data_IF_367671312643
#
_entry.id   IF_367671312643
#
_cell.length_a   1.000
_cell.length_b   1.000
_cell.length_c   1.000
_cell.angle_alpha   90.00
_cell.angle_beta   90.00
_cell.angle_gamma   90.00
#
_symmetry.space_group_name_H-M   'P 1'
#
loop_
_entity.id
_entity.type
_entity.pdbx_description
1 polymer ?
#
# COMPACT_ATOMS: atom_id res chain seq x y z
N UNK A 1 -41.76 31.41 -7.94
CA UNK A 1 -41.28 32.12 -6.77
C UNK A 1 -42.07 32.46 -5.62
N UNK A 2 -42.07 31.68 -4.36
CA UNK A 2 -43.59 31.80 -3.69
C UNK A 2 -42.91 32.94 -2.34
N UNK A 3 -43.54 33.86 -2.26
CA UNK A 3 -43.01 35.02 -1.13
C UNK A 3 -43.49 35.34 -0.06
N UNK A 4 -42.65 34.89 1.31
CA UNK A 4 -43.48 34.64 2.51
C UNK A 4 -43.68 35.92 2.78
N UNK A 5 -44.63 36.09 3.38
CA UNK A 5 -45.16 37.43 4.25
C UNK A 5 -44.43 37.28 5.73
N UNK A 6 -45.22 35.93 5.65
CA UNK A 6 -44.75 35.77 7.89
C UNK A 6 -44.60 34.18 7.46
N UNK A 7 -44.11 33.95 8.84
CA UNK A 7 -43.53 32.82 9.55
C UNK A 7 -44.77 32.83 10.50
N UNK A 8 -45.55 31.55 10.89
CA UNK A 8 -46.81 31.77 11.91
C UNK A 8 -46.21 30.45 13.48
N UNK A 9 -45.28 29.61 12.77
CA UNK A 9 -44.81 28.71 13.52
C UNK A 9 -43.63 27.85 12.76
N UNK A 10 -42.59 27.94 13.42
CA UNK A 10 -41.75 27.93 14.82
C UNK A 10 -41.62 30.01 15.06
N UNK A 11 -42.19 29.92 16.27
CA UNK A 11 -41.89 31.50 16.98
C UNK A 11 -40.92 32.12 16.61
N UNK A 12 -39.68 32.41 16.43
CA UNK A 12 -38.88 33.32 16.46
C UNK A 12 -38.48 34.48 17.49
N UNK A 13 -37.24 34.00 18.07
CA UNK A 13 -36.80 34.70 19.29
C UNK A 13 -35.56 34.77 18.46
N UNK A 14 -35.27 36.42 19.07
CA UNK A 14 -33.78 37.13 18.88
C UNK A 14 -32.50 36.37 19.74
N UNK A 15 -31.85 35.84 18.86
CA UNK A 15 -30.30 35.14 19.72
C UNK A 15 -29.48 35.97 20.40
N UNK A 16 -29.16 36.03 21.64
CA UNK A 16 -27.75 36.61 21.90
C UNK A 16 -26.80 37.08 20.84
N UNK A 17 -25.71 37.84 21.11
CA UNK A 17 -24.65 37.76 20.63
C UNK A 17 -23.21 38.92 20.94
N UNK A 18 -22.00 37.98 21.06
CA UNK A 18 -20.99 38.79 21.67
C UNK A 18 -20.03 38.59 20.97
N UNK A 19 -19.75 40.08 20.70
CA UNK A 19 -18.38 40.41 19.07
C UNK A 19 -18.64 39.25 18.06
N UNK A 20 -19.57 39.21 16.94
CA UNK A 20 -20.24 38.65 16.53
C UNK A 20 -20.39 37.19 15.99
N UNK A 21 -20.23 36.81 17.16
CA UNK A 21 -20.44 35.22 17.82
C UNK A 21 -21.86 34.93 18.15
N UNK A 22 -23.20 34.39 18.05
CA UNK A 22 -24.24 34.24 18.58
C UNK A 22 -23.92 32.38 18.41
N UNK A 23 -24.99 31.52 19.37
CA UNK A 23 -25.34 30.27 19.62
C UNK A 23 -25.41 29.65 18.46
N UNK A 24 -24.28 28.07 18.24
CA UNK A 24 -24.71 27.83 17.24
C UNK A 24 -24.16 28.48 15.75
N UNK A 25 -22.95 29.39 16.16
CA UNK A 25 -22.54 30.17 14.78
C UNK A 25 -21.22 28.66 14.93
N UNK A 26 -20.87 28.63 13.66
CA UNK A 26 -19.81 28.05 13.39
C UNK A 26 -18.91 28.59 13.17
N UNK A 27 -17.58 28.34 14.16
CA UNK A 27 -16.11 29.32 14.00
C UNK A 27 -15.32 28.51 13.43
N UNK A 28 -14.64 29.14 12.91
CA UNK A 28 -13.44 28.94 12.31
C UNK A 28 -12.07 28.94 12.26
N UNK A 29 -11.07 28.37 12.93
CA UNK A 29 -9.51 29.48 13.12
C UNK A 29 -8.75 28.16 11.91
N UNK A 30 -8.19 28.82 11.03
CA UNK A 30 -7.19 28.12 10.19
C UNK A 30 -8.09 26.76 9.31
N UNK A 31 -7.60 26.14 9.84
CA UNK A 31 -8.71 24.65 9.22
C UNK A 31 -9.69 24.09 10.03
N UNK A 32 -9.64 24.23 11.42
CA UNK A 32 -10.63 23.57 12.38
C UNK A 32 -11.41 24.37 12.51
N UNK A 33 -12.98 23.16 11.95
CA UNK A 33 -13.62 24.28 12.37
C UNK A 33 -14.80 23.75 14.24
N UNK A 34 -15.14 24.38 14.59
CA UNK A 34 -15.78 24.51 15.88
C UNK A 34 -17.75 25.21 16.13
N UNK A 35 -18.06 24.74 16.62
CA UNK A 35 -19.96 25.29 16.99
C UNK A 35 -19.52 25.44 18.55
N UNK A 36 -20.37 27.54 18.51
CA UNK A 36 -20.28 28.00 19.63
C UNK A 36 -21.61 27.63 20.50
N UNK A 37 -21.17 26.45 21.18
CA UNK A 37 -22.37 26.56 22.50
C UNK A 37 -23.00 26.98 23.53
N UNK A 38 -22.23 28.01 23.62
CA UNK A 38 -22.49 28.88 24.90
C UNK A 38 -21.97 30.55 24.43
N UNK A 39 -22.87 31.19 24.45
CA UNK A 39 -22.83 32.93 25.10
C UNK A 39 -23.26 33.28 26.67
N UNK A 40 -22.09 34.19 27.19
CA UNK A 40 -22.60 34.41 28.41
C UNK A 40 -21.99 36.11 28.27
N UNK A 41 -22.95 37.15 27.81
CA UNK A 41 -22.31 38.38 27.66
C UNK A 41 -21.41 38.77 29.19
N UNK A 42 -22.32 38.23 30.26
CA UNK A 42 -21.86 38.85 31.37
C UNK A 42 -20.72 37.85 32.25
N UNK A 43 -19.82 37.16 30.98
CA UNK A 43 -19.11 36.81 31.58
C UNK A 43 -17.27 37.08 31.34
N UNK A 44 -16.21 36.97 32.40
CA UNK A 44 -14.72 37.17 30.81
C UNK A 44 -14.48 36.59 30.04
N UNK A 45 -15.14 35.26 30.39
CA UNK A 45 -14.54 34.06 28.96
C UNK A 45 -16.31 34.09 28.04
N UNK A 46 -16.28 35.22 27.63
CA UNK A 46 -18.23 34.93 26.93
C UNK A 46 -18.23 34.34 25.89
N UNK A 47 -17.53 33.28 25.25
CA UNK A 47 -17.97 32.82 24.14
C UNK A 47 -17.59 31.39 24.22
N UNK A 48 -18.22 30.25 24.06
CA UNK A 48 -17.66 28.84 24.36
C UNK A 48 -18.30 28.23 23.15
N UNK A 49 -16.75 27.63 22.63
CA UNK A 49 -16.72 26.71 21.50
C UNK A 49 -16.54 25.35 21.53
N UNK A 50 -16.80 24.67 20.97
CA UNK A 50 -17.03 23.47 21.05
C UNK A 50 -16.25 22.73 19.47
N UNK A 51 -14.90 22.12 19.52
CA UNK A 51 -14.57 22.39 18.65
C UNK A 51 -14.41 20.80 18.40
N UNK A 52 -14.03 19.99 16.70
CA UNK A 52 -14.59 19.03 16.08
C UNK A 52 -13.39 17.73 16.54
N UNK A 53 -12.98 17.77 17.68
CA UNK A 53 -11.96 16.50 17.87
C UNK A 53 -11.91 17.15 19.62
N UNK A 54 -12.28 18.61 20.22
CA UNK A 54 -11.23 18.90 21.83
C UNK A 54 -12.50 19.18 22.89
N UNK A 55 -12.03 19.35 23.74
CA UNK A 55 -12.75 19.93 24.72
C UNK A 55 -13.83 21.02 24.48
N UNK A 56 -15.10 21.51 24.85
CA UNK A 56 -15.39 22.70 24.49
C UNK A 56 -14.54 24.01 25.83
N UNK A 57 -14.04 25.31 24.99
CA UNK A 57 -13.21 25.66 25.65
C UNK A 57 -14.36 27.14 25.24
N UNK A 58 -13.83 28.21 26.58
CA UNK A 58 -14.57 29.42 26.55
C UNK A 58 -13.46 30.61 26.13
N UNK A 59 -13.46 31.03 25.33
CA UNK A 59 -12.62 32.23 24.89
C UNK A 59 -12.96 33.75 25.71
N UNK A 60 -12.09 34.75 26.00
CA UNK A 60 -12.18 36.49 26.02
C UNK A 60 -12.20 36.43 24.60
N UNK A 61 -12.92 37.78 24.20
CA UNK A 61 -12.58 38.22 23.41
C UNK A 61 -11.27 38.77 22.63
N UNK A 62 -10.70 39.12 23.20
CA UNK A 62 -8.78 39.49 22.94
C UNK A 62 -8.35 38.22 22.50
N UNK A 63 -8.50 36.92 23.21
CA UNK A 63 -8.26 35.57 22.58
C UNK A 63 -8.88 35.50 20.89
N UNK A 64 -10.15 35.17 21.14
CA UNK A 64 -10.99 35.14 19.72
C UNK A 64 -10.11 35.97 18.50
N UNK A 65 -9.51 37.43 18.99
CA UNK A 65 -8.91 38.33 18.04
C UNK A 65 -7.87 37.96 17.81
N UNK A 66 -6.44 37.61 18.90
CA UNK A 66 -5.27 36.95 18.67
C UNK A 66 -5.12 35.81 17.87
N UNK A 67 -6.10 34.77 18.28
CA UNK A 67 -6.16 33.61 17.51
C UNK A 67 -6.48 33.60 16.36
N UNK A 68 -7.26 34.60 15.66
CA UNK A 68 -7.92 34.89 14.02
C UNK A 68 -9.35 33.56 14.60
N UNK A 69 -9.94 33.68 15.41
CA UNK A 69 -11.12 32.45 15.06
C UNK A 69 -12.61 33.66 14.97
N UNK A 70 -12.91 33.27 13.47
CA UNK A 70 -14.10 34.21 12.64
C UNK A 70 -15.21 33.26 13.10
N UNK A 71 -16.28 33.86 13.11
CA UNK A 71 -17.42 33.13 12.63
C UNK A 71 -17.25 33.28 10.88
N UNK A 72 -17.49 31.49 10.86
CA UNK A 72 -18.00 31.62 9.09
C UNK A 72 -19.17 31.95 8.97
N UNK A 73 -18.87 32.77 7.58
CA UNK A 73 -20.15 33.31 6.58
C UNK A 73 -21.34 32.80 6.26
N UNK A 74 -22.37 32.89 7.50
CA UNK A 74 -23.33 31.80 7.04
C UNK A 74 -24.46 32.75 5.80
N UNK A 75 -25.18 31.55 5.52
CA UNK A 75 -25.82 31.68 4.22
C UNK A 75 -24.98 32.67 2.78
N UNK A 76 -23.65 31.50 2.20
CA UNK A 76 -23.34 31.64 0.93
C UNK A 76 -24.39 31.24 0.14
N UNK A 77 -24.77 32.26 -0.97
CA UNK A 77 -25.29 31.18 -2.26
C UNK A 77 -24.65 30.29 -2.90
N UNK A 78 -25.54 28.87 -3.12
CA UNK A 78 -25.86 28.17 -3.87
C UNK A 78 -24.46 26.97 -2.79
N UNK A 79 -23.83 27.63 -1.65
CA UNK A 79 -22.80 26.85 -0.59
C UNK A 79 -23.27 26.77 0.72
N UNK A 80 -24.73 27.27 1.05
CA UNK A 80 -25.08 26.89 2.36
C UNK A 80 -26.48 26.41 2.28
N UNK A 81 -26.73 25.00 3.00
CA UNK A 81 -27.68 24.41 3.04
C UNK A 81 -28.49 24.62 4.12
N UNK A 82 -29.51 25.04 4.20
CA UNK A 82 -30.53 25.34 5.77
C UNK A 82 -31.84 24.22 5.68
N UNK A 83 -31.79 24.21 7.33
CA UNK A 83 -32.69 23.04 7.50
C UNK A 83 -34.02 24.02 8.43
N UNK A 84 -35.01 23.54 7.83
CA UNK A 84 -36.44 24.46 8.40
C UNK A 84 -37.07 23.42 8.99
N UNK A 85 -37.02 24.09 10.59
CA UNK A 85 -37.73 22.86 11.46
C UNK A 85 -38.98 22.51 10.93
N UNK A 86 -39.22 21.11 11.58
CA UNK A 86 -40.69 20.54 11.21
C UNK A 86 -41.65 21.28 11.92
N UNK A 87 -43.21 21.27 11.51
CA UNK A 87 -43.87 21.69 11.46
C UNK A 87 -44.43 23.25 11.56
N UNK A 88 -43.44 24.03 11.28
CA UNK A 88 -43.11 25.17 10.11
C UNK A 88 -44.40 25.55 9.26
N UNK A 89 -45.08 26.58 10.00
CA UNK A 89 -46.03 27.11 9.02
C UNK A 89 -45.85 28.84 8.02
N UNK A 90 -46.02 28.77 7.22
CA UNK A 90 -45.80 30.32 6.64
C UNK A 90 -47.01 30.71 5.63
N UNK A 91 -47.30 31.61 5.90
CA UNK A 91 -48.01 32.70 5.17
C UNK A 91 -47.50 33.48 3.61
N UNK A 92 -47.65 33.00 2.84
CA UNK A 92 -47.67 34.03 1.07
C UNK A 92 -48.20 34.93 1.14
N UNK A 93 -47.41 35.97 0.33
CA UNK A 93 -48.15 37.16 -0.03
C UNK A 93 -49.65 36.98 -0.92
N UNK A 94 -49.94 35.97 -1.14
CA UNK A 94 -51.12 35.72 -2.11
C UNK A 94 -52.00 35.10 -1.17
N UNK A 95 -51.65 35.01 0.39
CA UNK A 95 -52.63 34.31 1.53
C UNK A 95 -52.76 33.13 1.08
N UNK A 96 -52.15 32.48 0.33
CA UNK A 96 -52.12 30.74 0.62
C UNK A 96 -50.92 30.75 2.31
N UNK A 97 -51.29 29.21 2.83
CA UNK A 97 -50.30 29.22 4.19
C UNK A 97 -49.87 27.50 3.46
N UNK A 98 -48.32 27.40 3.55
CA UNK A 98 -48.05 26.10 3.14
C UNK A 98 -47.18 25.46 4.14
N UNK A 99 -47.36 23.99 5.04
CA UNK A 99 -47.05 24.18 5.74
C UNK A 99 -45.72 22.47 5.31
N UNK A 100 -44.60 22.78 6.28
CA UNK A 100 -43.42 21.73 6.10
C UNK A 100 -43.98 21.00 7.58
N UNK A 101 -44.51 20.24 6.93
CA UNK A 101 -44.56 18.76 7.90
C UNK A 101 -43.33 18.27 8.76
N UNK A 102 -42.48 18.33 7.86
CA UNK A 102 -40.95 17.74 8.07
C UNK A 102 -39.76 18.59 8.27
N UNK A 103 -38.85 17.80 8.74
CA UNK A 103 -37.68 18.66 8.65
C UNK A 103 -37.14 18.65 7.16
N UNK A 104 -37.55 19.67 6.77
CA UNK A 104 -37.08 20.30 4.87
C UNK A 104 -35.66 20.74 4.97
N UNK A 105 -34.83 20.52 3.82
CA UNK A 105 -34.01 20.95 3.11
C UNK A 105 -33.84 22.32 2.37
N UNK A 106 -33.05 23.39 2.18
CA UNK A 106 -33.28 24.49 1.15
C UNK A 106 -31.98 24.61 0.82
N UNK A 107 -31.53 24.56 0.08
CA UNK A 107 -30.05 25.82 -0.92
C UNK A 107 -30.52 26.86 -0.52
N UNK A 108 -29.70 27.85 -0.31
CA UNK A 108 -29.55 29.24 -0.32
C UNK A 108 -28.99 29.82 -1.63
N UNK A 109 -30.21 30.27 -2.16
CA UNK A 109 -29.93 30.96 -4.08
C UNK A 109 -29.29 32.20 -4.12
N UNK A 110 -30.23 33.35 -3.11
CA UNK A 110 -29.30 34.46 -3.03
C UNK A 110 -30.10 35.25 -2.25
N UNK A 111 -28.80 35.72 -1.28
CA UNK A 111 -28.98 36.73 0.41
C UNK A 111 -28.95 38.34 -0.20
N UNK A 112 -30.19 38.84 0.21
CA UNK A 112 -29.58 40.42 -0.03
C UNK A 112 -29.69 41.08 1.49
N UNK A 113 -29.89 42.22 1.47
CA UNK A 113 -29.86 42.87 2.76
C UNK A 113 -30.63 42.16 3.45
N UNK A 114 -31.86 42.58 3.35
CA UNK A 114 -33.26 42.04 3.27
C UNK A 114 -34.18 40.86 3.15
N UNK A 115 -33.79 40.41 2.66
CA UNK A 115 -34.49 39.15 1.86
C UNK A 115 -33.50 37.61 1.53
N UNK A 116 -34.10 36.38 1.52
CA UNK A 116 -33.27 35.45 1.74
C UNK A 116 -34.15 34.69 0.86
N UNK A 117 -33.28 33.86 -0.87
CA UNK A 117 -34.07 33.63 -1.28
C UNK A 117 -33.76 31.80 -1.26
N UNK A 118 -34.50 31.03 -1.31
CA UNK A 118 -34.14 29.62 -0.98
C UNK A 118 -34.81 29.00 -1.25
N UNK A 119 -34.20 27.56 -1.87
CA UNK A 119 -34.55 26.52 -3.01
C UNK A 119 -34.98 25.13 -1.95
N UNK A 120 -36.18 24.25 -2.18
CA UNK A 120 -36.11 23.47 -0.99
C UNK A 120 -35.56 22.56 -2.28
N UNK A 121 -34.46 21.62 -1.71
CA UNK A 121 -34.08 20.73 -2.36
C UNK A 121 -34.35 19.44 -3.32
N UNK A 122 -35.80 18.93 -2.34
CA UNK A 122 -36.23 17.77 -2.61
C UNK A 122 -37.38 18.12 -3.89
N UNK A 123 -38.50 19.34 -3.86
CA UNK A 123 -39.56 20.01 -4.51
C UNK A 123 -38.83 20.73 -5.53
N UNK A 124 -37.85 21.46 -5.62
CA UNK A 124 -37.35 22.40 -6.32
C UNK A 124 -38.16 23.67 -6.01
N UNK A 125 -39.29 23.66 -5.34
CA UNK A 125 -39.68 25.04 -4.75
C UNK A 125 -38.73 25.79 -4.39
N UNK A 126 -39.15 27.13 -5.12
CA UNK A 126 -38.52 28.37 -4.27
C UNK A 126 -39.06 29.42 -3.58
N UNK A 127 -38.68 30.08 -2.42
CA UNK A 127 -39.08 30.49 -1.40
C UNK A 127 -38.51 31.61 -1.10
N UNK A 128 -38.80 32.85 -0.84
CA UNK A 128 -38.46 34.24 -0.25
C UNK A 128 -38.93 34.47 1.27
N UNK A 129 -38.20 34.79 1.54
CA UNK A 129 -38.12 35.21 2.75
C UNK A 129 -37.49 36.63 3.29
N UNK A 130 -38.18 37.18 4.46
CA UNK A 130 -37.48 38.34 5.22
C UNK A 130 -36.40 37.52 5.78
N UNK A 131 -34.86 37.72 5.63
CA UNK A 131 -33.88 37.34 6.44
C UNK A 131 -33.79 37.32 7.60
N UNK A 132 -34.76 38.50 8.54
CA UNK A 132 -34.82 38.47 9.96
C UNK A 132 -35.55 37.58 10.47
N UNK A 133 -36.73 37.23 9.50
CA UNK A 133 -37.68 36.10 9.70
C UNK A 133 -37.75 34.77 9.00
N UNK A 134 -36.27 34.35 8.96
CA UNK A 134 -35.96 33.08 8.61
C UNK A 134 -36.06 31.84 9.66
N UNK A 135 -36.92 30.47 9.80
CA UNK A 135 -36.68 30.49 10.84
C UNK A 135 -35.71 28.38 11.28
N UNK A 136 -35.21 28.87 9.46
CA UNK A 136 -34.44 27.50 9.65
C UNK A 136 -32.86 27.83 9.77
N UNK A 137 -32.15 26.92 10.44
CA UNK A 137 -30.63 26.89 10.82
C UNK A 137 -30.09 26.17 9.62
N UNK A 138 -28.28 26.63 9.82
CA UNK A 138 -27.59 25.97 8.95
C UNK A 138 -27.63 24.75 9.11
N UNK A 139 -27.31 24.14 7.91
CA UNK A 139 -27.57 22.32 8.45
C UNK A 139 -26.41 21.59 7.87
N UNK A 140 -25.61 22.04 6.53
CA UNK A 140 -24.37 22.34 6.36
C UNK A 140 -23.88 23.20 5.36
N UNK A 141 -22.77 23.70 5.03
CA UNK A 141 -22.41 24.46 4.12
C UNK A 141 -20.90 23.48 3.19
N UNK A 142 -21.40 23.52 2.09
CA UNK A 142 -20.52 23.10 1.01
C UNK A 142 -19.26 24.06 1.15
N UNK A 143 -18.50 23.13 1.11
CA UNK A 143 -16.94 24.42 1.59
C UNK A 143 -16.13 23.21 0.19
N UNK A 144 -16.34 24.00 -0.68
CA UNK A 144 -15.36 23.51 -2.18
C UNK A 144 -13.32 23.71 -1.09
N UNK A 145 -13.12 22.51 -1.12
CA UNK A 145 -11.58 22.58 -0.82
C UNK A 145 -10.80 23.54 -1.75
N UNK A 146 -10.02 24.38 -1.13
CA UNK A 146 -9.29 25.39 -1.42
C UNK A 146 -8.77 25.28 -2.37
N UNK A 147 -9.20 25.54 -3.99
CA UNK A 147 -8.83 25.92 -5.41
C UNK A 147 -7.52 25.65 -5.33
N UNK A 148 -6.82 24.74 -5.63
CA UNK A 148 -5.41 25.46 -5.30
C UNK A 148 -5.42 26.21 -6.61
N UNK A 149 -5.36 27.25 -6.49
CA UNK A 149 -4.82 28.13 -7.28
C UNK A 149 -3.28 27.99 -7.05
N UNK A 150 -2.82 27.27 -7.78
CA UNK A 150 -0.94 27.41 -7.94
C UNK A 150 -0.72 28.58 -8.39
N UNK A 151 -0.70 29.07 -7.11
CA UNK A 151 0.47 30.63 -7.60
C UNK A 151 1.84 29.94 -8.00
N UNK A 152 1.87 29.93 -8.98
CA UNK A 152 2.93 29.72 -9.84
C UNK A 152 4.48 29.56 -8.40
N UNK A 153 4.54 28.33 -7.73
CA UNK A 153 5.52 28.03 -7.22
C UNK A 153 6.77 28.06 -7.86
N UNK A 154 7.43 29.51 -8.14
CA UNK A 154 8.82 30.37 -8.71
C UNK A 154 9.44 28.73 -8.46
N UNK A 155 9.87 28.01 -9.44
CA UNK A 155 9.63 26.48 -9.32
C UNK A 155 10.99 26.05 -8.55
N UNK A 156 9.80 25.76 -7.10
CA UNK A 156 11.35 25.62 -5.94
C UNK A 156 12.24 24.53 -5.73
N UNK A 157 13.13 24.91 -6.23
CA UNK A 157 14.09 23.41 -6.58
C UNK A 157 14.22 22.12 -5.93
N UNK A 158 14.09 20.92 -6.54
CA UNK A 158 13.41 19.28 -5.97
C UNK A 158 14.52 19.05 -4.57
N UNK A 159 13.72 19.13 -3.53
CA UNK A 159 14.42 18.34 -2.77
C UNK A 159 15.26 17.74 -2.94
N UNK A 160 16.18 16.86 -1.93
CA UNK A 160 17.15 16.04 -1.96
C UNK A 160 16.39 14.67 -2.20
N UNK A 161 15.50 14.57 -1.39
CA UNK A 161 14.56 13.20 -1.40
C UNK A 161 13.29 12.94 -1.96
N UNK A 162 12.83 14.39 -2.76
CA UNK A 162 12.34 14.39 -4.13
C UNK A 162 12.92 14.31 -5.64
N UNK A 163 14.41 14.45 -5.41
CA UNK A 163 14.98 14.09 -6.23
C UNK A 163 15.33 12.53 -6.14
N UNK A 164 15.70 11.89 -5.18
CA UNK A 164 15.51 10.12 -4.70
C UNK A 164 14.87 9.93 -5.44
N UNK A 165 13.61 10.11 -5.03
CA UNK A 165 11.88 9.36 -5.09
C UNK A 165 12.07 9.45 -6.82
N UNK A 166 12.04 10.68 -7.57
CA UNK A 166 12.01 10.95 -8.95
C UNK A 166 12.71 9.78 -9.89
N UNK A 167 14.34 10.08 -8.94
CA UNK A 167 15.15 9.14 -9.75
C UNK A 167 14.66 7.62 -9.97
N UNK A 168 14.44 7.27 -8.55
CA UNK A 168 14.05 5.94 -8.71
C UNK A 168 12.41 5.35 -9.61
N UNK A 169 11.86 6.12 -9.51
CA UNK A 169 10.40 5.84 -10.38
C UNK A 169 11.27 6.05 -11.68
N UNK A 170 12.06 7.05 -11.88
CA UNK A 170 12.59 7.07 -13.92
C UNK A 170 13.46 5.93 -13.79
N UNK A 171 14.82 5.30 -12.49
CA UNK A 171 15.51 4.18 -13.24
C UNK A 171 14.15 2.83 -13.26
N UNK A 172 12.92 2.76 -12.55
CA UNK A 172 12.17 1.72 -12.88
C UNK A 172 11.44 1.60 -14.36
N UNK A 173 11.46 3.05 -14.85
CA UNK A 173 10.22 3.10 -15.92
C UNK A 173 11.10 3.02 -17.34
N UNK A 174 12.48 3.38 -16.94
CA UNK A 174 13.34 3.42 -18.68
C UNK A 174 14.77 2.53 -18.40
N UNK A 175 14.90 1.94 -17.29
CA UNK A 175 16.25 0.71 -17.28
C UNK A 175 15.13 -0.50 -17.80
N UNK A 176 15.95 -0.37 -19.06
CA UNK A 176 15.90 -1.93 -19.25
C UNK A 176 16.87 -3.08 -18.82
N UNK A 177 16.28 -4.31 -18.55
CA UNK A 177 17.24 -5.39 -17.43
C UNK A 177 18.07 -6.03 -17.91
N UNK A 178 17.98 -5.92 -19.38
CA UNK A 178 19.18 -6.52 -20.13
C UNK A 178 20.51 -5.57 -19.97
N UNK A 179 20.46 -4.42 -19.53
CA UNK A 179 21.72 -3.27 -19.40
C UNK A 179 22.54 -3.88 -18.12
N UNK A 180 21.83 -4.72 -17.34
CA UNK A 180 22.55 -4.55 -16.22
C UNK A 180 24.16 -5.40 -16.18
N UNK A 181 23.90 -6.39 -17.78
CA UNK A 181 25.17 -6.98 -17.72
C UNK A 181 25.79 -5.90 -18.55
N UNK A 182 25.74 -5.04 -18.37
CA UNK A 182 26.54 -4.10 -19.60
C UNK A 182 26.74 -2.53 -18.59
N UNK A 183 26.47 -2.54 -17.72
CA UNK A 183 26.41 -1.34 -16.49
C UNK A 183 28.04 -1.47 -16.16
N UNK A 184 28.62 0.55 -16.77
CA UNK A 184 29.51 0.81 -16.12
C UNK A 184 29.60 2.02 -15.91
N UNK A 185 30.05 2.93 -15.37
CA UNK A 185 30.50 4.12 -15.02
C UNK A 185 29.81 5.26 -15.51
N UNK A 186 30.47 4.98 -17.29
CA UNK A 186 29.97 5.78 -18.00
C UNK A 186 28.86 5.77 -18.23
N UNK A 187 27.86 4.51 -18.50
CA UNK A 187 26.48 4.42 -18.74
C UNK A 187 25.60 4.93 -17.86
N UNK A 188 25.93 4.76 -16.65
CA UNK A 188 25.69 5.61 -15.05
C UNK A 188 25.28 6.95 -15.27
N UNK A 189 26.70 7.61 -15.40
CA UNK A 189 26.93 9.05 -15.77
C UNK A 189 25.42 9.42 -17.19
N UNK A 190 25.88 8.35 -17.95
CA UNK A 190 24.54 8.42 -19.36
C UNK A 190 23.04 8.72 -18.82
N UNK A 191 23.03 7.72 -17.81
CA UNK A 191 21.51 7.80 -17.48
C UNK A 191 21.42 8.61 -16.25
N UNK A 192 22.16 9.43 -15.72
CA UNK A 192 22.00 10.25 -15.05
C UNK A 192 21.86 11.97 -15.76
N UNK A 193 22.46 11.89 -16.70
CA UNK A 193 22.19 12.93 -17.74
C UNK A 193 20.88 12.99 -18.11
N UNK A 194 20.52 11.74 -18.77
CA UNK A 194 18.98 11.50 -18.98
C UNK A 194 18.07 11.56 -18.13
N UNK A 195 18.13 11.26 -17.03
CA UNK A 195 17.19 11.61 -15.74
C UNK A 195 17.38 13.46 -16.08
N UNK A 196 18.12 13.94 -15.39
CA UNK A 196 18.47 15.32 -15.34
C UNK A 196 18.01 16.22 -16.51
N UNK A 197 17.82 16.02 -17.84
CA UNK A 197 17.15 16.07 -18.41
C UNK A 197 15.14 16.09 -19.12
N UNK A 198 15.03 14.80 -18.51
CA UNK A 198 14.11 14.40 -18.03
C UNK A 198 13.10 15.32 -17.27
N UNK A 199 13.88 15.99 -16.03
CA UNK A 199 13.24 16.65 -14.84
C UNK A 199 12.63 17.97 -15.08
N UNK A 200 11.84 18.34 -15.25
CA UNK A 200 10.69 19.62 -15.64
C UNK A 200 11.02 20.87 -14.86
N UNK A 201 11.15 20.18 -13.37
CA UNK A 201 11.55 20.82 -12.07
C UNK A 201 12.75 21.35 -11.99
N UNK A 202 13.27 22.90 -11.76
CA UNK A 202 14.66 22.85 -11.07
C UNK A 202 15.42 22.06 -10.47
N UNK A 203 16.12 21.73 -10.12
CA UNK A 203 17.04 21.19 -8.83
C UNK A 203 18.78 21.74 -8.87
N UNK A 204 19.24 21.48 -7.97
CA UNK A 204 20.15 21.70 -7.94
C UNK A 204 21.62 20.95 -8.57
N UNK A 205 22.79 20.69 -9.01
CA UNK A 205 23.35 19.72 -9.40
C UNK A 205 24.34 19.01 -8.54
N UNK A 206 24.41 19.48 -7.13
CA UNK A 206 24.43 18.66 -5.83
C UNK A 206 23.58 17.89 -5.43
N UNK A 207 22.64 18.56 -5.26
CA UNK A 207 21.82 17.13 -4.81
C UNK A 207 21.34 16.20 -5.58
N UNK A 208 21.35 16.41 -6.92
CA UNK A 208 21.26 15.29 -7.75
C UNK A 208 22.59 14.08 -7.56
N UNK A 209 23.87 15.24 -7.18
CA UNK A 209 24.54 14.37 -7.04
C UNK A 209 24.57 13.32 -6.54
N UNK A 210 24.09 13.66 -5.14
CA UNK A 210 24.12 12.67 -3.80
C UNK A 210 22.94 12.13 -3.99
N UNK A 211 21.81 12.31 -4.71
CA UNK A 211 20.44 11.27 -4.95
C UNK A 211 21.08 10.13 -5.98
N UNK A 212 21.60 10.31 -6.76
CA UNK A 212 21.56 9.37 -7.87
C UNK A 212 21.79 8.19 -7.21
N UNK A 213 23.05 8.14 -6.34
CA UNK A 213 24.10 7.04 -6.05
C UNK A 213 23.43 5.95 -5.02
N UNK A 214 22.18 6.81 -4.40
CA UNK A 214 21.40 6.22 -3.58
C UNK A 214 20.29 5.88 -4.45
N UNK A 215 19.69 6.43 -4.91
CA UNK A 215 18.52 5.56 -5.79
C UNK A 215 18.65 4.51 -6.82
N UNK A 216 20.29 5.11 -7.66
CA UNK A 216 20.72 3.76 -8.24
C UNK A 216 20.81 2.11 -7.58
N UNK A 217 21.54 2.47 -6.06
CA UNK A 217 21.93 1.36 -5.32
C UNK A 217 20.88 1.01 -4.78
N UNK A 218 19.90 0.97 -4.49
CA UNK A 218 18.60 1.09 -3.80
C UNK A 218 17.81 -0.14 -5.27
N UNK A 219 18.03 0.82 -6.52
CA UNK A 219 17.27 -0.06 -7.69
C UNK A 219 18.23 -1.17 -7.73
N UNK A 220 19.65 -1.09 -7.90
CA UNK A 220 20.03 -2.27 -8.26
C UNK A 220 20.26 -3.23 -7.19
N UNK A 221 19.84 -3.16 -6.26
CA UNK A 221 19.42 -4.18 -4.91
C UNK A 221 18.00 -4.69 -5.03
N UNK A 222 17.30 -3.96 -5.40
CA UNK A 222 16.13 -4.74 -5.73
C UNK A 222 15.78 -5.51 -7.47
N UNK A 223 16.75 -5.27 -8.44
CA UNK A 223 17.25 -6.12 -9.28
C UNK A 223 17.81 -7.40 -9.50
N UNK A 224 18.48 -7.02 -8.11
CA UNK A 224 19.68 -8.45 -7.81
C UNK A 224 18.53 -9.43 -6.88
N UNK A 225 17.51 -9.12 -6.39
CA UNK A 225 16.45 -10.12 -5.71
C UNK A 225 15.33 -10.74 -7.00
N UNK A 226 15.12 -9.55 -8.18
CA UNK A 226 14.24 -10.10 -8.93
C UNK A 226 14.42 -10.37 -10.13
N UNK A 227 15.76 -9.84 -10.39
CA UNK A 227 16.06 -10.34 -11.90
C UNK A 227 17.94 -10.99 -11.90
N UNK A 228 18.17 -10.45 -10.78
CA UNK A 228 19.58 -11.31 -10.93
C UNK A 228 20.76 -10.78 -11.97
N UNK A 229 21.40 -11.46 -12.23
CA UNK A 229 22.47 -11.05 -13.35
C UNK A 229 23.10 -12.19 -13.68
N UNK A 230 22.66 -13.52 -15.15
CA UNK A 230 23.48 -14.34 -15.78
C UNK A 230 22.15 -15.35 -14.78
N UNK A 231 21.34 -15.13 -14.85
CA UNK A 231 20.57 -15.99 -14.09
C UNK A 231 20.88 -16.45 -12.84
N UNK A 232 21.54 -15.92 -12.05
CA UNK A 232 21.94 -16.11 -10.63
C UNK A 232 21.35 -14.82 -9.53
N UNK A 233 20.37 -15.23 -8.81
CA UNK A 233 19.66 -14.01 -8.22
C UNK A 233 19.76 -13.94 -6.90
N UNK A 234 19.72 -13.01 -5.60
CA UNK A 234 20.21 -13.23 -4.42
C UNK A 234 19.28 -13.69 -3.68
N UNK A 235 19.49 -14.93 -3.13
CA UNK A 235 19.14 -16.46 -2.65
C UNK A 235 19.27 -17.39 -3.30
N UNK A 236 19.82 -17.45 -4.27
CA UNK A 236 20.31 -18.68 -5.70
C UNK A 236 21.20 -19.39 -4.78
N UNK A 237 20.55 -20.59 -4.34
CA UNK A 237 21.81 -21.63 -3.80
C UNK A 237 22.47 -22.50 -4.57
N UNK A 238 23.80 -22.66 -4.60
CA UNK A 238 24.62 -22.89 -5.15
C UNK A 238 25.16 -23.84 -4.50
N UNK A 239 25.79 -24.99 -5.04
CA UNK A 239 27.18 -26.09 -4.83
C UNK A 239 28.58 -26.11 -5.06
N UNK A 240 29.66 -26.04 -4.40
CA UNK A 240 30.88 -26.24 -4.83
C UNK A 240 31.33 -27.47 -4.26
N UNK A 241 32.04 -28.35 -5.46
CA UNK A 241 32.70 -29.18 -4.90
C UNK A 241 33.65 -29.00 -5.33
N UNK A 242 35.14 -28.92 -3.74
CA UNK A 242 35.66 -28.56 -3.47
C UNK A 242 36.94 -29.56 -4.08
N UNK A 243 36.65 -31.12 -3.50
CA UNK A 243 37.51 -32.72 -4.02
C UNK A 243 36.27 -33.20 -4.36
N UNK A 244 36.53 -34.78 -4.86
CA UNK A 244 35.30 -35.55 -5.08
C UNK A 244 35.14 -36.22 -4.51
N UNK A 245 34.62 -35.93 -3.11
CA UNK A 245 33.98 -36.34 -1.90
C UNK A 245 33.64 -35.22 -0.95
N UNK A 246 34.19 -33.93 -1.02
CA UNK A 246 33.54 -32.49 -0.11
C UNK A 246 32.75 -31.73 -0.96
N UNK A 247 31.12 -32.06 -0.80
CA UNK A 247 30.13 -31.13 -1.27
C UNK A 247 30.12 -29.64 -0.04
N UNK A 248 29.80 -28.54 -1.05
CA UNK A 248 29.99 -27.60 0.26
C UNK A 248 28.53 -26.87 -0.81
N UNK A 249 27.68 -26.35 0.06
CA UNK A 249 26.67 -25.56 -0.04
C UNK A 249 26.67 -24.05 -0.04
N UNK A 250 26.11 -23.14 -0.22
CA UNK A 250 26.23 -21.62 -0.50
C UNK A 250 24.98 -21.06 -0.78
N UNK A 251 24.72 -19.65 -0.99
CA UNK A 251 23.86 -18.85 -1.15
C UNK A 251 24.27 -17.75 -1.65
N UNK A 252 24.14 -17.09 -2.88
CA UNK A 252 24.04 -15.94 -3.15
C UNK A 252 23.38 -14.40 -2.41
N UNK A 253 24.57 -14.12 -1.89
CA UNK A 253 24.05 -13.14 -0.83
C UNK A 253 24.07 -11.29 -1.23
N UNK A 254 24.89 -10.87 -2.37
CA UNK A 254 25.07 -9.44 -3.52
C UNK A 254 25.37 -10.09 -4.58
N UNK A 255 25.04 -9.22 -5.30
CA UNK A 255 25.67 -9.20 -6.81
C UNK A 255 26.40 -7.61 -6.82
N UNK A 256 27.82 -7.45 -7.36
CA UNK A 256 28.05 -6.61 -7.89
C UNK A 256 28.02 -6.30 -9.46
N UNK A 257 27.14 -5.57 -9.92
CA UNK A 257 27.36 -5.26 -11.29
C UNK A 257 28.30 -4.65 -12.08
N UNK A 258 29.06 -3.68 -11.57
CA UNK A 258 30.28 -2.98 -12.23
C UNK A 258 31.18 -4.14 -12.65
N UNK A 259 31.65 -4.46 -11.33
CA UNK A 259 32.61 -6.15 -11.43
C UNK A 259 31.91 -7.08 -12.23
N UNK A 260 30.90 -7.38 -12.15
CA UNK A 260 29.68 -8.63 -12.44
C UNK A 260 30.62 -10.27 -11.42
N UNK A 261 30.36 -9.80 -10.52
CA UNK A 261 30.78 -10.73 -9.40
C UNK A 261 29.57 -10.47 -8.34
N UNK A 262 29.80 -12.23 -7.88
CA UNK A 262 28.75 -12.21 -6.37
C UNK A 262 29.40 -12.83 -5.85
N UNK A 263 28.54 -12.34 -4.68
CA UNK A 263 28.99 -12.67 -3.26
C UNK A 263 28.00 -13.85 -2.95
N UNK A 264 28.84 -14.66 -2.70
CA UNK A 264 28.41 -15.81 -1.91
C UNK A 264 28.74 -16.22 -0.46
N UNK A 265 27.96 -16.68 0.26
CA UNK A 265 27.87 -17.09 1.60
C UNK A 265 27.82 -18.38 1.68
N UNK A 266 28.41 -19.08 2.24
CA UNK A 266 28.81 -20.88 2.32
C UNK A 266 28.62 -21.19 3.89
N UNK A 267 27.92 -22.54 3.62
CA UNK A 267 27.62 -23.25 4.84
C UNK A 267 28.39 -22.81 6.08
N UNK A 268 29.96 -22.81 5.71
CA UNK A 268 30.64 -23.03 6.87
C UNK A 268 31.12 -21.31 7.12
N UNK A 269 30.16 -20.92 7.05
CA UNK A 269 30.18 -19.40 7.37
C UNK A 269 31.07 -18.29 6.55
N UNK A 270 31.97 -18.84 5.77
CA UNK A 270 32.77 -17.95 4.55
C UNK A 270 32.26 -17.01 3.84
N UNK A 271 32.38 -16.25 3.56
CA UNK A 271 32.05 -15.18 2.15
C UNK A 271 33.32 -15.32 1.14
N UNK A 272 32.80 -15.37 -0.10
CA UNK A 272 33.73 -15.53 -1.04
C UNK A 272 32.97 -14.79 -2.36
N UNK A 273 33.86 -14.10 -3.37
CA UNK A 273 33.51 -13.13 -4.34
C UNK A 273 33.63 -13.83 -5.85
N UNK A 274 32.53 -14.55 -6.42
CA UNK A 274 33.29 -14.78 -7.53
C UNK A 274 32.98 -14.05 -9.14
N UNK A 275 33.13 -13.90 -9.90
CA UNK A 275 32.79 -14.20 -11.51
C UNK A 275 31.91 -15.34 -11.98
N UNK A 276 31.02 -15.54 -12.97
CA UNK A 276 30.77 -16.91 -13.60
C UNK A 276 31.41 -17.48 -14.19
N UNK A 277 33.07 -16.93 -14.73
CA UNK A 277 34.13 -17.42 -15.66
C UNK A 277 34.68 -18.38 -14.26
N UNK A 278 34.90 -17.79 -13.17
CA UNK A 278 35.54 -18.64 -11.46
C UNK A 278 34.53 -19.19 -11.65
N UNK A 279 33.13 -19.38 -11.27
CA UNK A 279 32.19 -20.26 -11.20
C UNK A 279 32.21 -21.77 -11.87
N UNK A 280 32.45 -21.33 -13.17
CA UNK A 280 32.78 -22.21 -13.49
C UNK A 280 34.12 -22.99 -13.84
N UNK A 281 35.07 -22.37 -13.98
CA UNK A 281 36.67 -23.28 -13.62
C UNK A 281 36.29 -23.65 -12.34
N UNK A 282 36.04 -23.45 -11.07
CA UNK A 282 35.85 -24.15 -9.88
C UNK A 282 34.56 -24.96 -9.23
N UNK A 283 34.04 -25.56 -10.63
CA UNK A 283 32.82 -26.22 -10.70
C UNK A 283 31.76 -25.85 -9.50
N UNK A 284 31.52 -24.77 -9.72
CA UNK A 284 30.05 -24.09 -8.48
C UNK A 284 29.12 -24.60 -9.47
N UNK A 285 28.06 -24.83 -9.11
CA UNK A 285 26.96 -25.22 -9.82
C UNK A 285 25.81 -24.55 -9.29
N UNK A 286 24.49 -24.41 -10.09
CA UNK A 286 23.13 -23.88 -9.27
C UNK A 286 22.68 -25.33 -8.79
N UNK A 287 22.14 -24.54 -8.05
CA UNK A 287 21.13 -26.24 -7.32
C UNK A 287 19.78 -25.40 -7.39
N UNK A 288 19.22 -26.51 -7.81
CA UNK A 288 17.84 -25.93 -8.52
C UNK A 288 17.09 -26.96 -7.38
N UNK A 289 15.74 -26.97 -7.37
CA UNK A 289 14.66 -27.72 -6.54
C UNK A 289 13.40 -27.73 -7.25
N UNK A 290 13.55 -29.04 -7.87
CA UNK A 290 12.18 -29.31 -8.92
C UNK A 290 11.14 -30.39 -8.10
N UNK A 291 10.14 -29.74 -8.20
CA UNK A 291 8.95 -30.38 -8.01
C UNK A 291 8.04 -31.18 -9.21
N UNK A 292 7.84 -32.17 -8.77
CA UNK A 292 7.40 -33.31 -9.59
C UNK A 292 5.79 -33.57 -9.48
N UNK A 293 5.59 -33.15 -8.53
CA UNK A 293 4.03 -33.52 -7.87
C UNK A 293 4.20 -32.99 -6.39
N UNK A 294 2.70 -33.14 -5.82
CA UNK A 294 3.04 -32.87 -4.44
C UNK A 294 3.62 -33.59 -3.34
N UNK A 295 3.93 -34.46 -3.74
CA UNK A 295 4.19 -36.05 -2.76
C UNK A 295 5.58 -36.02 -3.52
N UNK A 296 6.39 -35.51 -4.75
CA UNK A 296 7.95 -35.37 -4.59
C UNK A 296 8.57 -34.41 -5.15
N UNK A 297 9.38 -34.15 -4.60
CA UNK A 297 10.04 -32.85 -4.59
C UNK A 297 12.07 -33.69 -4.93
N UNK A 298 12.90 -33.42 -5.95
CA UNK A 298 14.10 -33.60 -5.66
C UNK A 298 15.22 -31.99 -6.19
N UNK A 299 16.33 -31.93 -5.54
CA UNK A 299 17.53 -31.09 -5.68
C UNK A 299 18.50 -31.99 -6.61
N UNK A 300 18.48 -31.30 -7.21
CA UNK A 300 19.98 -31.42 -8.47
C UNK A 300 21.12 -30.42 -8.84
N UNK A 301 22.13 -30.58 -9.02
CA UNK A 301 22.70 -29.34 -9.21
C UNK A 301 23.36 -29.35 -10.89
N UNK A 302 23.64 -28.25 -11.23
CA UNK A 302 23.34 -27.88 -12.40
C UNK A 302 24.37 -28.83 -13.69
N UNK A 303 25.25 -29.25 -13.12
CA UNK A 303 26.34 -30.43 -13.27
C UNK A 303 26.07 -31.87 -13.07
N UNK A 304 24.89 -31.65 -12.51
CA UNK A 304 24.18 -33.06 -12.69
C UNK A 304 25.15 -34.18 -11.13
N UNK A 305 26.06 -33.46 -10.61
CA UNK A 305 26.69 -34.20 -10.01
C UNK A 305 25.89 -34.73 -8.92
N UNK A 306 24.94 -33.68 -7.98
CA UNK A 306 24.39 -33.93 -7.18
C UNK A 306 22.77 -34.51 -7.86
N UNK A 307 22.33 -35.44 -6.61
CA UNK A 307 20.59 -35.14 -6.61
C UNK A 307 20.81 -35.99 -5.57
N UNK A 308 19.45 -35.23 -5.07
CA UNK A 308 18.41 -35.65 -3.24
C UNK A 308 17.24 -35.69 -3.92
N UNK A 309 16.34 -36.75 -3.43
CA UNK A 309 15.01 -36.84 -3.48
C UNK A 309 14.51 -37.04 -2.40
N UNK A 310 13.30 -36.40 -2.34
CA UNK A 310 12.08 -36.60 -0.65
C UNK A 310 10.66 -36.96 -1.65
N UNK A 311 10.21 -37.98 -0.81
CA UNK A 311 9.15 -38.35 -1.35
C UNK A 311 7.93 -38.24 0.05
N UNK A 312 6.97 -37.67 -0.17
CA UNK A 312 6.34 -37.36 1.13
C UNK A 312 5.13 -37.60 1.26
N UNK A 313 4.16 -37.83 1.86
CA UNK A 313 2.75 -38.47 2.35
C UNK A 313 2.06 -37.75 3.46
N UNK A 314 1.00 -37.40 3.65
CA UNK A 314 0.12 -37.34 4.58
C UNK A 314 -0.18 -37.65 6.18
N UNK A 315 -0.14 -39.31 5.67
CA UNK A 315 0.40 -39.81 6.81
C UNK A 315 0.92 -40.95 6.77
N UNK A 316 1.39 -41.27 8.24
CA UNK A 316 2.55 -42.61 8.10
C UNK A 316 2.34 -43.63 7.39
N UNK A 317 0.62 -43.89 8.20
CA UNK A 317 -0.02 -45.55 7.17
C UNK A 317 0.16 -45.46 5.74
N UNK A 318 0.06 -44.26 4.74
CA UNK A 318 -0.01 -44.28 3.54
C UNK A 318 1.63 -44.57 3.38
N UNK A 319 2.69 -44.13 4.21
CA UNK A 319 3.85 -44.14 3.58
C UNK A 319 4.53 -45.33 3.91
N UNK A 320 4.27 -46.03 5.08
CA UNK A 320 4.49 -47.64 5.17
C UNK A 320 3.53 -48.34 4.12
N UNK A 321 2.90 -48.16 3.36
CA UNK A 321 2.00 -48.94 2.66
C UNK A 321 2.50 -48.70 1.27
N UNK A 322 2.85 -47.67 1.07
CA UNK A 322 3.81 -47.65 -0.51
C UNK A 322 5.26 -47.66 -0.42
N UNK A 323 5.72 -47.73 0.78
CA UNK A 323 7.62 -48.12 1.11
C UNK A 323 7.99 -49.11 0.53
N UNK A 324 6.87 -50.20 -0.28
CA UNK A 324 7.65 -51.79 -1.04
C UNK A 324 7.70 -51.44 -2.21
N UNK A 325 6.37 -50.39 -2.56
CA UNK A 325 6.37 -50.33 -3.89
C UNK A 325 7.62 -49.24 -4.70
N UNK A 326 7.44 -48.18 -3.65
CA UNK A 326 8.76 -47.40 -3.85
C UNK A 326 10.21 -47.23 -4.24
N UNK A 327 10.56 -48.14 -2.80
CA UNK A 327 11.45 -48.99 -2.94
C UNK A 327 12.16 -50.07 -3.94
N UNK A 328 11.41 -50.43 -4.99
CA UNK A 328 11.35 -51.30 -6.05
C UNK A 328 12.05 -50.06 -7.52
N UNK A 329 11.03 -49.11 -7.43
CA UNK A 329 10.87 -47.73 -8.29
C UNK A 329 12.36 -47.36 -8.50
N UNK A 330 12.63 -46.77 -6.92
CA UNK A 330 13.77 -45.40 -6.64
C UNK A 330 14.68 -45.94 -5.94
N UNK A 331 15.22 -47.54 -5.12
CA UNK A 331 16.03 -47.75 -4.60
C UNK A 331 15.57 -47.57 -2.93
N UNK A 332 16.93 -47.44 -2.46
CA UNK A 332 17.04 -47.88 -0.65
C UNK A 332 16.40 -46.30 -0.70
N UNK A 333 15.62 -45.95 0.28
CA UNK A 333 14.73 -45.11 1.31
C UNK A 333 15.37 -45.29 2.77
N UNK A 334 15.56 -43.83 3.15
CA UNK A 334 15.75 -43.58 4.43
C UNK A 334 14.76 -44.25 5.28
N UNK A 335 14.97 -43.95 7.09
CA UNK A 335 13.74 -43.93 7.65
C UNK A 335 12.80 -42.88 7.82
N UNK A 336 11.96 -43.14 7.46
CA UNK A 336 10.40 -42.49 7.78
C UNK A 336 10.95 -41.06 9.22
N UNK A 337 10.82 -39.89 8.70
CA UNK A 337 10.96 -38.52 9.06
C UNK A 337 9.43 -37.93 9.26
N UNK A 338 9.03 -37.47 10.79
CA UNK A 338 8.02 -36.52 10.87
C UNK A 338 8.35 -35.30 10.59
N UNK A 339 8.32 -34.52 9.57
CA UNK A 339 8.90 -33.34 9.03
C UNK A 339 7.02 -32.29 9.78
N UNK A 340 7.44 -31.96 11.29
CA UNK A 340 6.49 -30.75 11.40
C UNK A 340 6.90 -29.73 11.55
N UNK A 341 6.19 -28.26 10.43
CA UNK A 341 6.78 -27.49 10.29
C UNK A 341 7.95 -26.80 11.60
N UNK A 342 9.07 -26.15 10.64
CA UNK A 342 10.28 -26.46 11.28
C UNK A 342 11.59 -26.37 10.17
N UNK A 343 11.75 -27.83 10.06
CA UNK A 343 12.84 -27.61 9.14
C UNK A 343 12.80 -27.71 7.72
N UNK A 344 13.73 -27.30 6.69
CA UNK A 344 13.44 -26.98 5.27
C UNK A 344 12.06 -28.05 4.39
N UNK A 345 10.91 -27.45 5.05
CA UNK A 345 9.65 -28.34 4.29
C UNK A 345 9.65 -28.03 2.64
N UNK A 346 10.49 -28.77 2.36
CA UNK A 346 9.88 -28.48 0.77
C UNK A 346 8.67 -28.66 0.22
N UNK A 347 7.37 -29.82 1.15
CA UNK A 347 6.37 -30.21 0.79
C UNK A 347 6.12 -30.22 1.79
N UNK A 348 5.11 -28.91 2.28
CA UNK A 348 4.62 -28.07 3.20
C UNK A 348 3.27 -29.08 3.69
N UNK A 349 2.56 -29.49 2.55
CA UNK A 349 1.52 -30.54 3.28
C UNK A 349 1.49 -32.09 3.45
N UNK A 350 2.87 -32.23 3.24
CA UNK A 350 2.86 -33.89 4.08
C UNK A 350 4.12 -33.82 5.23
N UNK A 351 3.31 -34.34 5.85
CA UNK A 351 3.52 -34.62 7.64
C UNK A 351 4.91 -35.57 7.34
N UNK A 352 4.70 -36.41 6.45
CA UNK A 352 5.79 -37.40 6.38
C UNK A 352 6.64 -38.11 4.94
N UNK A 353 8.41 -37.90 5.60
CA UNK A 353 8.93 -37.59 4.58
C UNK A 353 9.71 -38.94 4.42
N UNK A 354 10.13 -39.70 3.37
CA UNK A 354 11.62 -40.62 3.16
C UNK A 354 12.59 -39.74 2.07
N UNK A 355 13.73 -40.01 2.49
CA UNK A 355 14.43 -39.24 1.53
C UNK A 355 14.97 -40.11 0.45
N UNK A 356 15.52 -40.29 -0.62
CA UNK A 356 16.20 -41.62 -1.59
C UNK A 356 17.46 -41.47 -0.80
N UNK A 357 18.33 -42.12 -0.14
CA UNK A 357 19.88 -42.25 0.10
C UNK A 357 20.41 -42.78 -0.58
N UNK A 358 20.10 -44.46 -1.46
CA UNK A 358 20.94 -44.79 -2.49
C UNK A 358 19.62 -44.84 -4.00
N UNK A 359 19.21 -44.50 -5.06
CA UNK A 359 19.34 -44.43 -6.04
C UNK A 359 19.09 -46.49 -6.71
N UNK A 360 18.03 -47.05 -7.55
CA UNK A 360 18.86 -48.29 -7.87
C UNK A 360 19.65 -48.09 -9.09
N UNK A 361 19.18 -47.08 -10.01
CA UNK A 361 19.73 -46.96 -11.11
C UNK A 361 21.43 -46.12 -11.09
N UNK A 362 22.28 -46.25 -11.54
CA UNK A 362 23.76 -45.64 -11.87
C UNK A 362 23.41 -44.28 -12.62
N UNK A 363 22.65 -44.67 -13.88
CA UNK A 363 22.68 -43.19 -14.61
C UNK A 363 21.30 -42.28 -14.14
N UNK A 364 21.94 -40.76 -14.54
CA UNK A 364 20.92 -39.49 -13.93
C UNK A 364 19.67 -39.81 -14.73
N UNK A 365 20.01 -40.23 -16.04
CA UNK A 365 18.45 -39.76 -16.78
C UNK A 365 17.58 -40.88 -16.03
N UNK A 366 17.61 -42.36 -15.50
CA UNK A 366 16.76 -43.55 -15.18
C UNK A 366 16.60 -42.60 -14.14
N UNK A 367 17.41 -42.23 -13.16
CA UNK A 367 16.94 -41.85 -11.71
C UNK A 367 16.24 -40.89 -11.84
N UNK A 368 16.22 -39.88 -12.94
CA UNK A 368 15.07 -39.12 -12.89
C UNK A 368 13.77 -39.88 -13.24
N UNK A 369 13.80 -40.85 -14.26
CA UNK A 369 12.74 -41.39 -15.42
C UNK A 369 11.94 -41.84 -13.72
N UNK A 370 12.63 -42.85 -13.00
CA UNK A 370 11.71 -43.32 -11.54
C UNK A 370 11.22 -42.29 -10.59
N UNK A 371 12.04 -40.97 -10.51
CA UNK A 371 11.09 -40.16 -9.73
C UNK A 371 9.99 -39.60 -10.65
N UNK A 372 9.84 -39.28 -11.87
CA UNK A 372 8.72 -39.23 -12.41
C UNK A 372 7.61 -40.06 -12.74
N UNK A 373 7.96 -41.30 -12.38
CA UNK A 373 7.31 -42.76 -12.74
C UNK A 373 6.35 -42.41 -11.34
N UNK A 374 7.36 -42.50 -9.85
CA UNK A 374 6.84 -42.31 -8.89
C UNK A 374 5.77 -41.10 -8.41
N UNK A 375 6.11 -39.87 -9.33
CA UNK A 375 5.27 -38.68 -9.04
C UNK A 375 4.05 -38.82 -9.97
N UNK A 376 3.52 -39.98 -10.93
CA UNK A 376 2.52 -40.10 -11.35
C UNK A 376 1.59 -40.89 -10.42
N UNK A 377 2.39 -41.43 -9.44
CA UNK A 377 1.39 -42.30 -8.72
C UNK A 377 0.53 -41.97 -7.62
N UNK A 378 -0.57 -41.84 -7.58
CA UNK A 378 -1.67 -41.17 -6.20
C UNK A 378 -1.03 -41.93 -5.13
N UNK A 379 0.12 -41.50 -4.34
CA UNK A 379 0.44 -41.16 -3.12
C UNK A 379 -0.27 -41.05 -1.89
N UNK A 380 -2.12 -40.17 -1.96
CA UNK A 380 -2.46 -39.70 -1.37
C UNK A 380 -3.61 -41.36 -0.82
N UNK A 381 -3.99 -42.12 -2.09
CA UNK A 381 -4.41 -43.35 -1.98
C UNK A 381 -4.03 -44.53 -1.65
N UNK A 382 -4.88 -45.26 -1.09
CA UNK A 382 -3.76 -46.81 -0.80
C UNK A 382 -3.30 -47.25 -2.07
N UNK A 383 -2.49 -47.71 -2.12
CA UNK A 383 -1.76 -48.61 -3.25
C UNK A 383 -2.73 -49.91 -3.36
N UNK A 384 -3.13 -49.93 -4.79
CA UNK A 384 -4.07 -51.25 -5.21
C UNK A 384 -3.23 -52.02 -4.96
N UNK A 385 -3.10 -53.31 -4.51
CA UNK A 385 -3.05 -54.25 -4.25
C UNK A 385 -2.48 -55.25 -5.24
N UNK A 386 -1.58 -55.16 -6.05
CA UNK A 386 -0.85 -55.86 -7.14
C UNK A 386 -0.84 -57.25 -6.60
N UNK A 387 -1.77 -57.91 -6.93
CA UNK A 387 -1.55 -59.67 -6.41
C UNK A 387 -0.35 -60.05 -6.80
N UNK A 388 0.57 -60.39 -6.25
CA UNK A 388 1.83 -60.78 -6.31
C UNK A 388 1.59 -61.64 -7.27
#
# INVERSE_FOLDING_TARGET
>A
MKIVEKVIYPIITKTRSVSGFYLNAIACQANHYGIVTNIDPESYRPVTINWDKNEPFAYTEDELRVLKIEVVEQLLPQKTILAMPPATTVLLTDGEQVKFETQERFLVHKVCNTTLVVENITTKAAYQFMREGFPGNVYAHIIEPPKIIAKPVEELPLSLQELQYKAEIWLALNFHPIMLASLTPAIEQKLKHQLSQSLQQPFTSTNLDFAWPVALDRYLQEQARRTGLHGLKVGTKLLWRCTDEQLMFGQVTDINYHQRRFSIEWDNGKRSCFSVLEMKALSISLVNIVYLSDNVVYVISGDRSYLKAYIGFRTKKLAKAWLRIIKKIVGRLSNLKDYRRGETDYLSETKWQYQVEQFRYKSMKRRLQSLETVSQLNLEKMPLKFRS
#
